data_IF_331473010236
#
_entry.id   IF_331473010236
#
_cell.length_a   1.000
_cell.length_b   1.000
_cell.length_c   1.000
_cell.angle_alpha   90.00
_cell.angle_beta   90.00
_cell.angle_gamma   90.00
#
_symmetry.space_group_name_H-M   'P 1'
#
loop_
_entity.id
_entity.type
_entity.pdbx_description
1 polymer ?
#
# COMPACT_ATOMS: atom_id res chain seq x y z
N UNK A 1 -7.87 -66.09 -8.07
CA UNK A 1 -7.06 -65.83 -9.86
C UNK A 1 -6.10 -64.44 -9.28
N UNK A 2 -4.55 -65.05 -8.73
CA UNK A 2 -3.67 -64.11 -9.13
C UNK A 2 -3.49 -63.30 -10.19
N UNK A 3 -3.69 -62.22 -10.41
CA UNK A 3 -2.84 -61.19 -11.38
C UNK A 3 -2.30 -61.78 -11.94
N UNK A 4 -2.70 -62.10 -13.21
CA UNK A 4 -1.99 -62.60 -14.56
C UNK A 4 -1.91 -61.20 -15.58
N UNK A 5 -0.40 -61.44 -15.88
CA UNK A 5 0.03 -59.92 -16.95
C UNK A 5 -0.66 -61.09 -18.51
N UNK A 6 -1.76 -60.21 -19.25
CA UNK A 6 -2.12 -60.94 -20.55
C UNK A 6 -0.99 -59.72 -21.45
N UNK A 7 0.04 -60.92 -21.87
CA UNK A 7 0.82 -60.49 -23.08
C UNK A 7 0.09 -60.81 -24.17
N UNK A 8 0.07 -59.73 -24.89
CA UNK A 8 0.16 -59.97 -26.53
C UNK A 8 1.25 -60.03 -27.36
N UNK A 9 1.12 -61.39 -27.94
CA UNK A 9 2.69 -61.17 -28.79
C UNK A 9 2.03 -61.43 -30.57
N UNK A 10 2.85 -60.53 -30.54
CA UNK A 10 2.23 -59.71 -32.40
C UNK A 10 4.13 -60.95 -33.04
N UNK A 11 3.50 -61.21 -34.43
CA UNK A 11 3.47 -62.48 -35.13
C UNK A 11 5.39 -63.19 -35.19
N UNK A 12 5.52 -63.74 -35.59
CA UNK A 12 6.76 -64.89 -35.38
C UNK A 12 7.80 -63.70 -36.03
N UNK A 13 7.79 -63.12 -36.77
CA UNK A 13 8.88 -62.45 -37.18
C UNK A 13 10.27 -61.29 -36.22
N UNK A 14 10.18 -61.40 -35.32
CA UNK A 14 11.05 -60.85 -34.09
C UNK A 14 11.33 -59.27 -34.49
N UNK A 15 10.42 -58.90 -35.55
CA UNK A 15 10.57 -57.00 -35.83
C UNK A 15 9.90 -56.32 -35.12
N UNK A 16 10.38 -55.54 -33.72
CA UNK A 16 9.17 -54.54 -33.05
C UNK A 16 8.82 -53.23 -33.69
N UNK A 17 8.69 -53.24 -34.94
CA UNK A 17 9.12 -52.05 -35.86
C UNK A 17 7.48 -51.02 -35.76
N UNK A 18 6.61 -52.00 -35.31
CA UNK A 18 5.41 -51.31 -34.96
C UNK A 18 3.98 -52.47 -34.22
N UNK A 19 4.42 -52.30 -33.01
CA UNK A 19 3.18 -53.12 -31.76
C UNK A 19 2.31 -52.13 -31.56
N UNK A 20 1.25 -51.86 -32.96
CA UNK A 20 -0.05 -51.22 -32.21
C UNK A 20 -0.51 -52.13 -31.66
N UNK A 21 -1.58 -51.96 -30.87
CA UNK A 21 -2.58 -52.69 -30.24
C UNK A 21 -3.66 -51.82 -30.48
N UNK A 22 -4.73 -51.68 -31.69
CA UNK A 22 -5.39 -51.21 -32.36
C UNK A 22 -7.08 -51.75 -31.27
N UNK A 23 -7.85 -51.31 -31.08
CA UNK A 23 -9.16 -51.30 -30.30
C UNK A 23 -10.25 -50.48 -30.77
N UNK A 24 -10.94 -50.69 -31.77
CA UNK A 24 -11.84 -50.40 -32.48
C UNK A 24 -13.30 -50.86 -32.54
N UNK A 25 -14.35 -50.61 -32.21
CA UNK A 25 -15.39 -51.24 -32.26
C UNK A 25 -16.47 -50.08 -33.33
N UNK A 26 -16.43 -51.01 -34.83
CA UNK A 26 -17.85 -50.49 -35.52
C UNK A 26 -17.43 -48.22 -35.63
N UNK A 27 -16.32 -48.21 -35.88
CA UNK A 27 -15.63 -46.92 -35.74
C UNK A 27 -16.15 -46.00 -34.14
N UNK A 28 -16.28 -46.44 -33.65
CA UNK A 28 -16.37 -46.12 -31.89
C UNK A 28 -15.02 -46.48 -30.95
N UNK A 29 -14.96 -45.52 -30.19
CA UNK A 29 -13.96 -45.70 -29.37
C UNK A 29 -14.30 -46.63 -28.45
N UNK A 30 -13.54 -47.83 -27.71
CA UNK A 30 -13.57 -48.85 -27.11
C UNK A 30 -12.79 -48.56 -25.81
N UNK A 31 -13.26 -48.63 -24.52
CA UNK A 31 -13.29 -48.68 -23.30
C UNK A 31 -12.15 -49.05 -22.99
N UNK A 32 -10.88 -49.17 -22.68
CA UNK A 32 -9.74 -49.94 -21.65
C UNK A 32 -10.36 -49.97 -20.12
N UNK A 33 -10.71 -51.22 -20.12
CA UNK A 33 -11.04 -51.05 -18.24
C UNK A 33 -10.14 -52.33 -17.54
N UNK A 34 -9.66 -52.09 -16.24
CA UNK A 34 -9.41 -53.00 -15.76
C UNK A 34 -7.91 -52.74 -15.65
N UNK A 35 -7.07 -51.44 -15.77
CA UNK A 35 -5.89 -51.31 -15.73
C UNK A 35 -5.32 -51.39 -14.42
N UNK A 36 -4.24 -51.78 -14.15
CA UNK A 36 -3.94 -51.30 -12.85
C UNK A 36 -3.07 -50.05 -12.95
N UNK A 37 -2.55 -49.65 -11.72
CA UNK A 37 -2.10 -48.03 -11.84
C UNK A 37 -0.68 -48.78 -12.32
N UNK A 38 0.28 -47.65 -13.39
CA UNK A 38 1.08 -47.40 -14.24
C UNK A 38 2.34 -47.43 -13.27
N UNK A 39 3.43 -47.55 -13.91
CA UNK A 39 4.39 -46.86 -13.40
C UNK A 39 4.11 -45.58 -13.83
N UNK A 40 4.63 -44.38 -13.21
CA UNK A 40 4.77 -42.74 -13.09
C UNK A 40 6.25 -42.67 -13.21
N UNK A 41 7.07 -42.50 -14.51
CA UNK A 41 8.07 -41.99 -14.59
C UNK A 41 8.97 -41.93 -16.02
N UNK A 42 9.76 -40.64 -16.18
CA UNK A 42 10.61 -40.28 -17.56
C UNK A 42 10.54 -41.36 -18.43
N UNK A 43 10.75 -42.36 -18.15
CA UNK A 43 11.26 -43.85 -19.27
C UNK A 43 10.00 -44.49 -19.10
N UNK A 44 8.86 -44.54 -18.07
CA UNK A 44 7.68 -45.62 -18.40
C UNK A 44 6.98 -45.55 -19.78
N UNK A 45 6.68 -46.82 -19.83
CA UNK A 45 5.48 -47.01 -21.39
C UNK A 45 4.52 -47.64 -20.68
N UNK A 46 3.98 -47.47 -19.65
CA UNK A 46 2.93 -48.38 -18.73
C UNK A 46 1.76 -47.39 -18.84
N UNK A 47 0.65 -47.68 -19.63
CA UNK A 47 -0.51 -46.75 -19.27
C UNK A 47 -0.81 -46.68 -18.13
N UNK A 48 -1.35 -45.46 -17.52
CA UNK A 48 -2.15 -44.69 -16.58
C UNK A 48 -3.58 -44.61 -16.58
N UNK A 49 -4.00 -45.38 -15.57
CA UNK A 49 -5.65 -45.27 -15.22
C UNK A 49 -6.09 -43.87 -14.92
N UNK A 50 -7.27 -43.60 -14.43
CA UNK A 50 -7.89 -42.86 -14.12
C UNK A 50 -7.80 -42.29 -12.17
N UNK A 51 -7.44 -43.23 -11.85
CA UNK A 51 -6.96 -43.15 -10.39
C UNK A 51 -5.81 -42.29 -10.23
N UNK A 52 -4.64 -42.51 -11.22
CA UNK A 52 -3.85 -41.44 -10.70
C UNK A 52 -3.96 -40.24 -11.99
N UNK A 53 -4.43 -40.23 -12.60
CA UNK A 53 -4.84 -39.12 -13.25
C UNK A 53 -5.70 -38.17 -12.10
N UNK A 54 -6.53 -39.06 -11.91
CA UNK A 54 -7.26 -38.02 -10.71
C UNK A 54 -6.07 -37.86 -9.29
N UNK A 55 -5.79 -38.13 -9.22
CA UNK A 55 -4.35 -38.07 -7.90
C UNK A 55 -3.82 -36.96 -8.82
N UNK A 56 -3.59 -36.85 -9.98
CA UNK A 56 -2.94 -35.43 -10.09
C UNK A 56 -3.35 -34.72 -9.71
N UNK A 57 -4.94 -34.14 -10.42
CA UNK A 57 -5.68 -33.18 -10.07
C UNK A 57 -6.03 -32.91 -9.04
N UNK A 58 -6.10 -33.53 -7.95
CA UNK A 58 -6.20 -33.59 -6.62
C UNK A 58 -4.86 -32.79 -5.88
N UNK A 59 -3.71 -33.38 -6.29
CA UNK A 59 -2.40 -32.89 -5.96
C UNK A 59 -2.17 -31.25 -6.51
N UNK A 60 -2.81 -31.15 -7.53
CA UNK A 60 -2.87 -29.49 -8.30
C UNK A 60 -3.68 -28.82 -7.47
N UNK A 61 -5.08 -29.22 -7.34
CA UNK A 61 -5.97 -28.26 -6.55
C UNK A 61 -5.53 -27.87 -5.06
N UNK A 62 -5.02 -28.99 -4.78
CA UNK A 62 -4.14 -28.52 -3.16
C UNK A 62 -3.28 -27.39 -3.44
N UNK A 63 -2.35 -27.96 -4.26
CA UNK A 63 -1.18 -26.51 -4.51
C UNK A 63 -2.01 -24.99 -4.92
N UNK A 64 -3.24 -25.37 -5.73
CA UNK A 64 -3.82 -24.01 -5.35
C UNK A 64 -4.33 -23.46 -4.36
N UNK A 65 -4.98 -24.17 -3.76
CA UNK A 65 -5.51 -23.81 -2.17
C UNK A 65 -7.02 -23.42 -2.90
N UNK A 66 -7.35 -22.27 -1.86
CA UNK A 66 -8.23 -21.42 -2.01
C UNK A 66 -9.56 -22.11 -2.33
N UNK A 67 -9.55 -23.52 -1.63
CA UNK A 67 -10.90 -24.19 -1.58
C UNK A 67 -11.38 -24.87 -3.08
N UNK A 68 -10.44 -24.85 -4.37
CA UNK A 68 -9.67 -26.10 -5.49
C UNK A 68 -10.21 -27.30 -4.89
N UNK A 69 -10.69 -27.97 -5.85
CA UNK A 69 -10.62 -29.80 -5.92
C UNK A 69 -11.02 -30.30 -7.38
N UNK A 70 -10.38 -31.68 -7.17
CA UNK A 70 -10.60 -31.97 -8.22
C UNK A 70 -12.00 -32.53 -8.07
N UNK A 71 -12.69 -32.35 -9.89
CA UNK A 71 -14.20 -32.84 -9.34
C UNK A 71 -13.86 -34.12 -10.18
N UNK A 72 -15.36 -34.78 -9.68
CA UNK A 72 -15.94 -35.99 -10.38
C UNK A 72 -15.46 -36.38 -12.12
N UNK A 73 -15.20 -35.76 -12.80
CA UNK A 73 -14.71 -35.89 -14.02
C UNK A 73 -13.00 -35.76 -13.99
N UNK A 74 -12.56 -35.64 -13.38
CA UNK A 74 -10.94 -35.45 -13.13
C UNK A 74 -10.75 -33.73 -13.24
N UNK A 75 -11.45 -32.88 -13.92
CA UNK A 75 -10.79 -31.67 -13.93
C UNK A 75 -10.95 -31.05 -12.55
N UNK A 76 -9.72 -30.11 -12.48
CA UNK A 76 -9.54 -28.94 -11.17
C UNK A 76 -10.62 -27.46 -11.28
N UNK A 77 -11.57 -27.75 -10.21
CA UNK A 77 -12.44 -26.59 -9.89
C UNK A 77 -11.16 -25.08 -9.52
N UNK A 78 -11.82 -24.08 -9.97
CA UNK A 78 -11.16 -23.05 -9.73
C UNK A 78 -10.96 -22.69 -8.33
N UNK A 79 -10.49 -22.11 -7.80
CA UNK A 79 -9.79 -21.23 -6.56
C UNK A 79 -10.63 -20.33 -6.20
N UNK A 80 -10.66 -19.58 -5.12
CA UNK A 80 -11.73 -19.10 -4.45
C UNK A 80 -10.64 -17.51 -3.34
N UNK A 81 -9.57 -17.37 -3.63
CA UNK A 81 -8.71 -16.36 -2.89
C UNK A 81 -9.94 -15.22 -2.55
N UNK A 82 -10.05 -15.46 -1.22
CA UNK A 82 -10.98 -14.05 -0.66
C UNK A 82 -9.89 -12.80 -0.67
N UNK A 83 -9.80 -11.92 -0.77
CA UNK A 83 -8.81 -10.45 -1.15
C UNK A 83 -9.24 -9.07 -0.15
N UNK A 84 -10.29 -9.59 0.67
CA UNK A 84 -10.78 -8.36 1.62
C UNK A 84 -9.84 -7.02 1.47
N UNK A 85 -9.27 -6.78 1.98
CA UNK A 85 -8.22 -6.15 2.20
C UNK A 85 -7.98 -5.05 0.61
N UNK A 86 -7.27 -5.96 0.19
CA UNK A 86 -6.88 -5.59 -1.86
C UNK A 86 -8.08 -5.02 -2.18
N UNK A 87 -8.77 -5.63 -1.99
CA UNK A 87 -10.32 -5.17 -2.71
C UNK A 87 -10.30 -3.86 -1.81
N UNK A 88 -10.47 -3.79 -0.76
CA UNK A 88 -11.03 -2.48 0.40
C UNK A 88 -10.02 -1.32 -0.55
N UNK A 89 -8.66 -1.42 -0.54
CA UNK A 89 -7.87 -0.89 -1.13
C UNK A 89 -7.59 -0.74 -2.50
N UNK A 90 -8.66 -1.28 -3.98
CA UNK A 90 -8.42 -1.60 -4.84
C UNK A 90 -9.59 -0.40 -5.10
N UNK A 91 -10.93 -0.83 -3.93
CA UNK A 91 -12.47 -0.70 -4.77
C UNK A 91 -13.14 -1.39 -5.63
N UNK A 92 -12.09 -3.39 -5.37
CA UNK A 92 -12.75 -4.14 -6.24
C UNK A 92 -13.79 -4.94 -4.97
N UNK A 93 -14.36 -5.87 -5.38
CA UNK A 93 -15.20 -7.41 -4.31
C UNK A 93 -15.18 -8.30 -5.27
N UNK A 94 -15.44 -9.48 -4.30
CA UNK A 94 -15.23 -10.61 -4.62
C UNK A 94 -14.03 -11.33 -4.44
N UNK A 95 -13.83 -12.81 -5.00
CA UNK A 95 -12.89 -13.61 -4.67
C UNK A 95 -12.06 -13.59 -5.96
N UNK A 96 -10.87 -13.55 -6.13
CA UNK A 96 -10.38 -14.25 -7.75
C UNK A 96 -10.32 -15.53 -7.46
N UNK A 97 -10.69 -15.87 -8.97
CA UNK A 97 -10.78 -17.56 -8.98
C UNK A 97 -9.53 -18.16 -9.77
N UNK A 98 -8.58 -17.43 -10.12
CA UNK A 98 -6.99 -18.01 -10.82
C UNK A 98 -6.46 -16.99 -9.98
N UNK A 99 -4.93 -17.55 -9.91
CA UNK A 99 -4.04 -17.02 -9.51
C UNK A 99 -3.32 -15.55 -9.66
N UNK A 100 -3.29 -15.37 -11.26
CA UNK A 100 -3.25 -13.88 -12.04
C UNK A 100 -4.11 -12.89 -11.63
N UNK A 101 -5.52 -13.26 -11.35
CA UNK A 101 -6.54 -11.93 -11.20
C UNK A 101 -6.07 -11.90 -9.45
N UNK A 102 -5.58 -12.99 -9.15
CA UNK A 102 -5.07 -12.29 -7.39
C UNK A 102 -4.17 -11.41 -6.76
N UNK A 103 -3.06 -11.77 -8.08
CA UNK A 103 -1.96 -11.00 -7.69
C UNK A 103 -2.36 -10.31 -8.40
N UNK A 104 -3.34 -9.69 -9.56
CA UNK A 104 -3.30 -8.31 -10.20
C UNK A 104 -3.80 -7.52 -9.00
N UNK A 105 -4.91 -8.30 -8.60
CA UNK A 105 -5.65 -7.33 -7.33
C UNK A 105 -4.81 -7.04 -6.15
N UNK A 106 -3.74 -7.86 -5.89
CA UNK A 106 -3.02 -7.55 -5.25
C UNK A 106 -1.76 -6.35 -5.62
N UNK A 107 -1.43 -6.06 -6.27
CA UNK A 107 -0.39 -5.25 -7.23
C UNK A 107 -1.01 -4.15 -7.58
N UNK A 108 -2.25 -4.32 -8.07
CA UNK A 108 -3.21 -2.69 -8.08
C UNK A 108 -3.09 -2.06 -7.08
N UNK A 109 -3.61 -2.86 -5.53
CA UNK A 109 -3.62 -2.46 -4.27
C UNK A 109 -2.57 -1.65 -3.50
N UNK A 110 -1.45 -2.40 -4.02
CA UNK A 110 0.07 -1.91 -3.27
C UNK A 110 -0.11 -0.36 -3.98
N UNK A 111 0.06 -0.81 -5.65
CA UNK A 111 0.33 0.74 -6.27
C UNK A 111 -0.32 1.80 -5.77
N UNK A 112 -1.67 1.48 -5.43
CA UNK A 112 -2.71 2.70 -4.40
C UNK A 112 -1.75 3.11 -3.61
N UNK A 113 -0.99 2.29 -2.80
CA UNK A 113 -0.64 2.68 -1.77
C UNK A 113 0.63 3.34 -1.53
N UNK A 114 1.23 3.05 -2.38
CA UNK A 114 2.43 3.18 -2.90
C UNK A 114 2.16 4.89 -3.44
N UNK A 115 1.34 5.54 -4.58
CA UNK A 115 0.68 6.56 -4.91
C UNK A 115 0.29 7.30 -3.54
N UNK A 116 -0.30 6.58 -2.28
CA UNK A 116 -1.23 7.66 -1.43
C UNK A 116 0.07 8.03 -0.47
N UNK A 117 1.36 7.31 -0.36
CA UNK A 117 2.58 7.71 0.35
C UNK A 117 3.58 8.41 -0.46
N UNK A 118 3.72 8.55 -1.51
CA UNK A 118 4.28 9.33 -2.23
C UNK A 118 3.70 11.05 -1.58
N UNK A 119 2.41 11.01 -2.17
CA UNK A 119 1.18 12.09 -2.04
C UNK A 119 1.65 12.86 -0.66
N UNK A 120 1.67 11.50 0.25
CA UNK A 120 1.68 12.20 1.54
C UNK A 120 3.17 12.67 2.05
N UNK A 121 3.89 12.09 1.12
CA UNK A 121 5.79 12.71 1.37
C UNK A 121 5.93 14.04 1.23
N UNK A 122 4.98 14.32 -0.40
CA UNK A 122 4.94 15.50 -0.84
C UNK A 122 4.09 16.49 0.07
N UNK A 123 3.17 16.30 0.35
CA UNK A 123 2.45 17.34 1.40
C UNK A 123 3.12 17.54 2.79
N UNK A 124 3.95 16.29 3.32
CA UNK A 124 4.99 16.55 4.60
C UNK A 124 5.70 17.78 4.12
N UNK A 125 6.77 17.83 3.14
CA UNK A 125 7.32 18.31 2.63
C UNK A 125 6.94 19.96 2.18
N UNK A 126 6.12 19.83 1.71
CA UNK A 126 5.13 21.48 1.55
C UNK A 126 4.67 21.84 2.89
N UNK A 127 4.03 21.10 3.57
CA UNK A 127 3.95 21.65 5.00
C UNK A 127 5.67 22.25 5.71
N UNK A 128 6.24 21.18 5.43
CA UNK A 128 8.02 21.67 6.10
C UNK A 128 8.37 23.18 5.62
N UNK A 129 7.91 22.66 3.91
CA UNK A 129 8.49 24.40 3.33
C UNK A 129 7.86 25.61 4.00
N UNK A 130 6.27 25.72 4.14
CA UNK A 130 5.41 26.46 4.69
C UNK A 130 5.47 27.05 5.88
N UNK A 131 6.02 26.21 6.56
CA UNK A 131 6.19 26.41 8.36
C UNK A 131 7.33 26.95 8.31
N UNK A 132 8.53 26.59 7.51
CA UNK A 132 10.05 27.56 7.54
C UNK A 132 10.11 28.93 7.01
N UNK A 133 9.10 29.28 5.93
CA UNK A 133 8.79 30.37 5.23
C UNK A 133 8.09 31.15 6.04
N UNK A 134 7.15 30.55 7.14
CA UNK A 134 6.16 31.03 7.66
C UNK A 134 4.55 31.74 6.73
N UNK A 135 4.69 31.08 6.17
CA UNK A 135 3.30 30.96 5.03
C UNK A 135 2.06 30.32 5.85
N UNK A 136 2.01 29.97 6.86
CA UNK A 136 0.76 28.98 7.23
C UNK A 136 1.16 29.35 8.98
N UNK A 137 -0.09 29.07 10.12
CA UNK A 137 0.69 28.58 11.17
C UNK A 137 -0.68 30.43 11.49
N UNK A 138 -0.37 30.60 12.88
CA UNK A 138 -0.46 31.91 13.69
C UNK A 138 0.63 32.92 13.57
N UNK A 139 1.78 33.05 13.39
CA UNK A 139 2.83 33.75 13.05
C UNK A 139 2.81 33.73 11.31
N UNK A 140 2.22 34.14 10.80
CA UNK A 140 2.89 34.42 9.55
C UNK A 140 3.89 35.70 8.72
N UNK A 141 4.39 35.24 7.63
CA UNK A 141 4.45 37.03 6.71
C UNK A 141 4.07 37.28 5.82
N UNK A 142 3.75 37.81 5.71
CA UNK A 142 2.81 38.42 4.49
C UNK A 142 3.29 38.59 3.38
N UNK A 143 3.23 38.06 1.72
CA UNK A 143 3.89 37.90 0.65
C UNK A 143 4.66 39.16 0.12
N UNK A 144 3.62 40.18 0.49
CA UNK A 144 4.49 41.53 -0.80
C UNK A 144 4.66 41.87 0.59
N UNK A 145 3.76 42.65 1.58
CA UNK A 145 4.57 43.78 2.55
C UNK A 145 6.04 43.52 3.44
N UNK A 146 5.62 41.37 3.49
CA UNK A 146 7.28 41.32 4.09
C UNK A 146 6.87 41.59 6.10
N UNK A 147 5.67 41.70 5.80
CA UNK A 147 5.24 42.07 7.72
C UNK A 147 4.96 40.67 8.10
N UNK A 148 5.18 40.71 9.39
CA UNK A 148 4.96 39.14 10.57
C UNK A 148 4.27 39.78 11.24
N UNK A 149 2.67 39.21 11.01
CA UNK A 149 1.69 39.15 11.57
C UNK A 149 1.89 37.88 12.76
N UNK A 150 0.60 37.89 13.66
CA UNK A 150 -0.02 37.14 14.60
C UNK A 150 -0.70 37.01 14.64
N UNK A 151 -1.98 36.23 14.53
CA UNK A 151 -3.23 35.85 14.37
C UNK A 151 -3.59 36.59 13.29
N UNK A 152 -3.46 37.13 12.58
CA UNK A 152 -4.30 38.32 12.17
C UNK A 152 -5.66 37.81 11.30
N UNK A 153 -5.78 36.78 10.99
CA UNK A 153 -7.20 35.67 10.77
C UNK A 153 -7.92 35.19 11.47
N UNK A 154 -7.62 35.32 12.68
CA UNK A 154 -8.54 35.07 13.77
C UNK A 154 -9.02 36.19 15.11
N UNK A 155 -9.52 35.65 16.03
CA UNK A 155 -10.12 36.44 16.85
C UNK A 155 -9.25 36.63 18.07
N UNK A 156 -9.21 37.36 19.44
CA UNK A 156 -7.94 37.40 20.77
C UNK A 156 -7.87 39.03 20.55
N UNK A 157 -7.80 39.64 21.79
CA UNK A 157 -7.63 40.95 21.89
C UNK A 157 -5.89 40.96 22.95
N UNK A 158 -5.22 39.61 22.72
CA UNK A 158 -4.38 39.92 23.87
C UNK A 158 -3.31 38.68 23.52
N UNK A 159 -1.94 39.25 22.93
CA UNK A 159 -0.81 38.42 22.65
C UNK A 159 0.06 37.97 24.85
N UNK A 160 -0.39 37.03 25.14
CA UNK A 160 0.39 37.16 26.18
C UNK A 160 1.68 36.13 26.07
N UNK A 161 2.86 36.94 26.85
CA UNK A 161 4.20 36.50 26.63
C UNK A 161 4.91 35.65 27.52
N UNK A 162 3.90 35.38 28.88
CA UNK A 162 4.45 34.65 29.92
C UNK A 162 4.69 33.06 29.60
N UNK A 163 5.67 33.06 29.88
CA UNK A 163 6.40 31.26 30.22
C UNK A 163 6.22 30.64 31.28
N UNK A 164 6.76 29.34 30.88
CA UNK A 164 6.90 28.93 32.49
C UNK A 164 7.85 28.89 33.98
N UNK A 165 8.82 29.73 32.42
CA UNK A 165 9.74 30.95 33.91
C UNK A 165 9.56 32.09 34.23
N UNK A 166 8.35 32.45 33.96
CA UNK A 166 7.35 34.36 34.09
C UNK A 166 7.49 34.96 33.11
N UNK A 167 6.98 36.18 33.31
CA UNK A 167 7.54 37.00 32.17
C UNK A 167 9.03 37.40 31.16
N UNK A 168 8.71 37.50 29.96
CA UNK A 168 9.79 37.39 28.98
C UNK A 168 10.48 38.65 28.97
N UNK A 169 11.24 39.47 28.45
CA UNK A 169 11.71 40.09 27.53
C UNK A 169 11.80 40.42 26.52
N UNK A 170 11.04 41.29 25.53
CA UNK A 170 10.73 41.37 24.42
C UNK A 170 11.95 42.34 23.74
N UNK A 171 13.37 41.91 23.03
CA UNK A 171 14.17 42.84 22.53
C UNK A 171 14.08 42.95 21.20
N UNK A 172 14.97 44.03 20.58
CA UNK A 172 15.10 43.99 19.30
C UNK A 172 13.83 45.08 18.67
N UNK A 173 12.95 45.58 19.60
CA UNK A 173 11.88 46.74 19.29
C UNK A 173 12.57 48.18 19.08
N UNK A 174 12.84 48.42 17.67
CA UNK A 174 13.08 49.64 17.24
C UNK A 174 12.10 50.84 17.64
N UNK A 175 13.04 51.81 17.86
CA UNK A 175 11.65 52.87 19.01
C UNK A 175 10.95 53.39 17.96
N UNK A 176 9.47 53.04 18.81
CA UNK A 176 8.37 53.46 18.19
C UNK A 176 8.01 54.79 17.84
N UNK A 177 7.22 55.39 17.25
CA UNK A 177 6.80 56.45 17.03
C UNK A 177 6.08 57.18 18.05
N UNK A 178 6.64 58.34 18.53
CA UNK A 178 5.82 59.26 19.53
C UNK A 178 4.61 60.31 18.89
N UNK A 179 3.45 59.63 18.64
CA UNK A 179 2.33 60.58 18.10
C UNK A 179 0.98 60.52 18.55
N UNK A 180 0.14 61.40 18.49
CA UNK A 180 -1.40 60.99 19.18
C UNK A 180 -2.24 59.74 18.45
N UNK A 181 -1.73 59.42 17.53
CA UNK A 181 -2.06 58.10 17.06
C UNK A 181 -1.61 56.86 17.08
N UNK A 182 -0.23 56.55 17.31
CA UNK A 182 0.51 56.07 17.59
C UNK A 182 -0.08 54.55 17.92
N UNK A 183 0.29 53.21 17.70
CA UNK A 183 0.13 51.86 18.02
C UNK A 183 1.16 50.93 18.02
N UNK A 184 2.80 51.61 17.90
CA UNK A 184 3.89 51.32 17.74
C UNK A 184 4.08 51.07 19.64
N UNK A 185 5.22 49.89 19.82
CA UNK A 185 4.85 49.83 21.07
C UNK A 185 6.84 50.63 20.96
N UNK A 186 6.68 51.40 22.13
CA UNK A 186 7.60 51.94 23.28
C UNK A 186 9.07 51.09 23.11
N UNK A 187 10.18 51.19 23.17
CA UNK A 187 11.10 50.68 23.77
C UNK A 187 11.79 51.20 24.86
N UNK A 188 13.00 50.80 25.95
CA UNK A 188 13.72 51.25 26.79
C UNK A 188 14.40 52.87 26.74
N UNK A 189 15.38 53.07 25.58
CA UNK A 189 15.65 54.00 24.97
C UNK A 189 14.94 55.10 25.37
N UNK A 190 13.69 55.39 24.60
CA UNK A 190 12.01 55.80 24.84
C UNK A 190 12.39 56.61 26.10
N UNK A 191 11.63 55.97 26.81
CA UNK A 191 11.22 55.70 28.59
C UNK A 191 12.04 56.73 28.85
N UNK A 192 13.74 55.94 29.02
CA UNK A 192 14.78 56.21 29.64
C UNK A 192 14.89 57.70 29.27
N UNK A 193 15.43 58.45 28.08
CA UNK A 193 15.26 59.81 27.53
C UNK A 193 13.94 60.85 28.54
N UNK A 194 12.78 60.16 28.36
CA UNK A 194 11.93 60.92 29.05
C UNK A 194 12.58 61.18 30.81
N UNK A 195 12.31 60.25 31.12
CA UNK A 195 12.67 60.00 32.34
C UNK A 195 14.16 61.34 32.91
N UNK A 196 15.05 61.75 32.29
CA UNK A 196 16.12 62.26 32.03
C UNK A 196 15.58 64.04 31.98
N UNK A 197 14.62 64.06 31.06
CA UNK A 197 13.95 65.08 31.02
C UNK A 197 13.12 65.50 32.02
N UNK A 198 12.40 64.44 32.84
CA UNK A 198 11.55 64.69 33.73
C UNK A 198 12.84 65.43 34.95
N UNK A 199 13.57 64.21 35.09
CA UNK A 199 14.99 64.65 35.91
C UNK A 199 15.20 66.11 35.92
N UNK A 200 15.30 66.50 34.91
CA UNK A 200 16.20 67.67 34.64
C UNK A 200 15.23 69.03 35.10
N UNK A 201 13.43 68.51 34.78
CA UNK A 201 12.63 69.44 34.76
C UNK A 201 12.36 69.50 36.22
N UNK A 202 12.41 68.41 37.20
CA UNK A 202 12.68 68.40 38.63
C UNK A 202 13.82 69.71 39.46
N UNK A 203 15.14 69.45 38.58
CA UNK A 203 16.21 70.27 39.16
C UNK A 203 15.73 71.60 38.62
N UNK A 204 15.29 72.05 37.45
CA UNK A 204 14.78 73.52 37.01
C UNK A 204 13.95 74.11 37.72
N UNK A 205 13.06 73.31 38.46
CA UNK A 205 12.04 74.02 39.26
C UNK A 205 12.04 73.80 40.72
N UNK A 206 13.70 73.40 41.42
CA UNK A 206 13.25 72.98 43.18
C UNK A 206 14.59 74.44 43.06
#
# INVERSE_FOLDING_TARGET
MTSGKAAFYLNSSGSMASNVMTATASGSNVLLSGLAAGEVSSTSLDAVNGSQLFGLASSTASALGGGASANADGSVSAPSYALTNANSINGTTGAANNVGSAFQTVDNALGKLNTAVAQNTTDIANMSTQINNGTIGLVQQDATTRNITVAKNTDGTTVDMTGTAGTRTVTGVTAGQLNATSTDAVNGSQLYATNQNVAQNTTDIA
#
